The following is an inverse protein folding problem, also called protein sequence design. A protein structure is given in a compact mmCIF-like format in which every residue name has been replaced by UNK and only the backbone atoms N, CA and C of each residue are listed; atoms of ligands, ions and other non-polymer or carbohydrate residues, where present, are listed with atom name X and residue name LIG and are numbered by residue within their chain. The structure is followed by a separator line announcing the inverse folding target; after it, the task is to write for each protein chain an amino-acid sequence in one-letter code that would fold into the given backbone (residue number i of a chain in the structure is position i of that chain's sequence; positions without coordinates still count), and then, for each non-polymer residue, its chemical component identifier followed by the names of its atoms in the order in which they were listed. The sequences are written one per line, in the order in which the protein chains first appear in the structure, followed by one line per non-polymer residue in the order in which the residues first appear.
data_IF_969383909339
#
_entry.id   IF_969383909339
#
_cell.length_a   1.000
_cell.length_b   1.000
_cell.length_c   1.000
_cell.angle_alpha   90.00
_cell.angle_beta   90.00
_cell.angle_gamma   90.00
#
_symmetry.space_group_name_H-M   'P 1'
#
loop_
_entity.id
_entity.type
_entity.pdbx_description
1 polymer ?
#
# COMPACT_ATOMS: atom_id res chain seq x y z
N UNK A 1 -15.80 3.82 -15.13
CA UNK A 1 -14.96 4.32 -14.46
C UNK A 1 -14.59 4.03 -12.96
N UNK A 2 -15.28 3.55 -11.72
CA UNK A 2 -14.44 2.91 -10.30
C UNK A 2 -14.22 1.72 -10.55
N UNK A 3 -14.48 0.72 -11.42
CA UNK A 3 -13.90 -0.73 -11.58
C UNK A 3 -12.55 -0.92 -12.25
N UNK A 4 -12.93 0.52 -12.68
CA UNK A 4 -11.41 0.81 -13.86
C UNK A 4 -10.45 1.12 -13.09
N UNK A 5 -10.48 2.15 -11.98
CA UNK A 5 -9.67 2.01 -11.34
C UNK A 5 -9.24 1.31 -9.91
N UNK A 6 -10.65 0.81 -9.41
CA UNK A 6 -10.50 -0.37 -8.52
C UNK A 6 -9.61 -1.90 -9.35
N UNK A 7 -9.80 -1.97 -10.42
CA UNK A 7 -8.80 -3.12 -10.90
C UNK A 7 -7.39 -2.76 -11.02
N UNK A 8 -7.15 -1.74 -11.29
CA UNK A 8 -5.42 -1.01 -11.02
C UNK A 8 -5.30 -1.00 -10.06
N UNK A 9 -5.71 -0.49 -8.77
CA UNK A 9 -5.43 -1.02 -7.49
C UNK A 9 -5.42 -2.24 -7.21
N UNK A 10 -5.70 -3.28 -7.45
CA UNK A 10 -5.81 -4.66 -7.44
C UNK A 10 -4.85 -4.82 -8.22
N UNK A 11 -3.98 -4.91 -8.95
CA UNK A 11 -3.42 -4.88 -10.01
C UNK A 11 -1.59 -4.69 -9.52
N UNK A 12 -1.91 -3.22 -8.60
CA UNK A 12 -0.78 -3.10 -8.12
C UNK A 12 -0.73 -3.58 -7.16
N UNK A 13 -1.07 -4.21 -5.55
CA UNK A 13 -0.94 -4.46 -4.46
C UNK A 13 0.12 -4.99 -3.97
N UNK A 14 0.48 -6.17 -4.92
CA UNK A 14 1.62 -6.97 -4.80
C UNK A 14 2.90 -6.42 -5.60
N UNK A 15 2.84 -5.58 -5.63
CA UNK A 15 4.21 -5.08 -7.16
C UNK A 15 5.38 -4.25 -6.27
N UNK A 16 4.98 -4.00 -4.80
CA UNK A 16 6.15 -3.20 -4.34
C UNK A 16 7.35 -3.69 -4.68
N UNK A 17 7.96 -4.28 -4.57
CA UNK A 17 9.01 -5.29 -4.72
C UNK A 17 9.76 -4.72 -6.30
N UNK A 18 8.59 -4.07 -7.04
CA UNK A 18 9.25 -3.95 -8.18
C UNK A 18 9.47 -2.14 -8.50
N UNK A 19 9.12 -1.55 -7.35
CA UNK A 19 9.32 -0.19 -7.11
C UNK A 19 10.37 -0.06 -6.03
N UNK A 20 11.36 1.34 -6.08
CA UNK A 20 12.05 1.74 -5.51
C UNK A 20 13.05 2.42 -6.78
N UNK A 21 14.55 2.36 -6.65
CA UNK A 21 15.23 3.07 -7.07
C UNK A 21 15.14 3.88 -8.18
N UNK A 22 14.70 4.64 -8.43
CA UNK A 22 14.07 5.48 -9.46
C UNK A 22 13.04 4.94 -10.52
N UNK A 23 12.40 3.80 -9.93
CA UNK A 23 11.64 2.83 -10.46
C UNK A 23 10.40 2.95 -9.96
N UNK A 24 9.02 2.80 -10.94
CA UNK A 24 7.98 3.69 -10.59
C UNK A 24 6.91 2.94 -11.00
N UNK A 25 5.77 1.86 -10.43
CA UNK A 25 4.95 0.87 -11.21
C UNK A 25 3.56 2.19 -11.41
N UNK A 26 3.50 2.11 -12.68
CA UNK A 26 2.33 3.44 -13.41
C UNK A 26 1.19 2.82 -13.71
N UNK A 27 0.10 3.53 -12.75
CA UNK A 27 -1.16 3.23 -12.16
C UNK A 27 -2.09 3.65 -13.74
N UNK A 28 -1.33 4.27 -14.63
CA UNK A 28 -2.19 4.89 -15.50
C UNK A 28 -2.52 6.63 -15.18
N UNK A 29 -2.94 7.38 -15.72
CA UNK A 29 -3.86 8.39 -15.56
C UNK A 29 -4.52 9.19 -14.39
N UNK A 30 -4.93 9.67 -13.71
CA UNK A 30 -5.73 10.09 -12.90
C UNK A 30 -7.19 10.69 -13.32
N UNK A 31 -8.24 10.30 -12.70
CA UNK A 31 -9.33 9.97 -14.01
C UNK A 31 -10.27 11.02 -12.84
N UNK A 32 -9.65 12.31 -11.65
CA UNK A 32 -10.48 13.09 -10.81
C UNK A 32 -10.95 13.76 -11.67
N UNK A 33 -12.09 14.17 -11.50
CA UNK A 33 -12.86 14.94 -11.90
C UNK A 33 -14.06 14.51 -13.32
N UNK A 34 -13.55 13.51 -13.15
CA UNK A 34 -14.03 12.73 -14.57
C UNK A 34 -15.26 11.75 -14.18
N UNK A 35 -16.29 12.26 -13.28
CA UNK A 35 -17.84 11.13 -13.04
C UNK A 35 -17.15 10.89 -11.51
N UNK A 36 -16.17 9.86 -10.68
CA UNK A 36 -16.42 9.15 -9.58
C UNK A 36 -17.00 10.01 -8.60
N UNK A 37 -17.52 9.03 -7.89
CA UNK A 37 -17.96 9.74 -6.73
C UNK A 37 -16.73 10.72 -5.65
N UNK A 38 -17.24 11.43 -4.99
CA UNK A 38 -16.02 12.15 -4.33
C UNK A 38 -15.12 11.18 -3.36
N UNK A 39 -15.78 10.03 -2.61
CA UNK A 39 -14.85 9.01 -1.98
C UNK A 39 -14.17 8.14 -2.82
N UNK A 40 -14.77 7.71 -3.85
CA UNK A 40 -13.98 7.07 -4.97
C UNK A 40 -12.32 8.05 -6.09
N UNK A 41 -12.81 9.48 -5.83
CA UNK A 41 -11.78 10.17 -5.98
C UNK A 41 -10.48 10.34 -5.18
N UNK A 42 -10.93 10.43 -3.88
CA UNK A 42 -9.78 10.09 -2.58
C UNK A 42 -9.28 8.85 -2.43
N UNK A 43 -10.08 7.71 -2.51
CA UNK A 43 -9.39 6.42 -3.08
C UNK A 43 -8.58 6.69 -3.97
N UNK A 44 -8.67 6.93 -5.49
CA UNK A 44 -8.13 6.97 -6.32
C UNK A 44 -6.76 7.92 -6.34
N UNK A 45 -6.97 9.24 -6.18
CA UNK A 45 -5.76 10.31 -5.65
C UNK A 45 -4.27 9.67 -4.48
N UNK A 46 -5.42 9.15 -3.05
CA UNK A 46 -4.75 8.79 -2.30
C UNK A 46 -3.65 7.16 -2.48
N UNK A 47 -4.56 6.49 -2.97
CA UNK A 47 -3.78 5.32 -3.37
C UNK A 47 -2.69 5.58 -4.90
N UNK A 48 -3.09 6.27 -5.77
CA UNK A 48 -1.65 6.56 -6.41
C UNK A 48 -0.93 7.36 -5.60
N UNK A 49 -1.12 8.20 -4.36
CA UNK A 49 -0.02 9.00 -3.72
C UNK A 49 0.61 7.83 -2.82
N UNK A 50 0.22 7.01 -2.27
CA UNK A 50 0.82 6.38 -1.49
C UNK A 50 1.40 4.98 -1.88
N UNK A 51 1.06 4.43 -3.71
CA UNK A 51 1.81 3.48 -3.95
C UNK A 51 3.24 4.43 -5.19
N UNK A 52 3.80 5.70 -4.73
CA UNK A 52 4.21 6.96 -5.71
C UNK A 52 4.09 6.00 -6.95
N UNK A 53 2.76 5.90 -7.44
CA UNK A 53 2.71 6.15 -9.38
C UNK A 53 2.63 7.52 -9.60
N UNK A 54 3.38 7.49 -10.83
CA UNK A 54 3.46 8.91 -11.25
C UNK A 54 2.10 9.63 -11.60
N UNK A 55 1.79 10.76 -11.16
CA UNK A 55 0.63 11.89 -10.84
C UNK A 55 0.31 12.40 -12.43
N UNK A 56 -0.12 11.69 -13.50
CA UNK A 56 -0.48 12.29 -14.51
C UNK A 56 -2.08 13.03 -14.57
N UNK A 57 -2.89 14.45 -14.80
CA UNK A 57 -3.83 14.46 -15.08
C UNK A 57 -4.93 14.18 -16.34
N UNK A 58 -5.65 13.50 -16.05
CA UNK A 58 -6.51 13.24 -17.55
C UNK A 58 -7.65 13.56 -17.69
N UNK A 59 -7.85 15.10 -17.10
CA UNK A 59 -8.85 15.56 -16.42
C UNK A 59 -8.92 16.97 -17.82
N UNK A 60 -10.21 17.61 -18.19
CA UNK A 60 -9.88 19.09 -18.55
C UNK A 60 -10.11 20.01 -17.46
N UNK A 61 -8.79 20.56 -17.39
CA UNK A 61 -8.66 21.59 -15.76
C UNK A 61 -9.63 22.65 -15.88
N UNK A 62 -10.21 23.13 -17.11
CA UNK A 62 -10.69 24.51 -17.59
C UNK A 62 -12.46 23.70 -16.89
N UNK A 63 -12.67 22.75 -16.60
CA UNK A 63 -13.98 22.25 -16.32
C UNK A 63 -14.05 21.17 -15.06
N UNK A 64 -12.89 21.24 -14.36
CA UNK A 64 -12.71 20.46 -13.49
C UNK A 64 -13.65 21.05 -12.24
N UNK A 65 -14.62 19.99 -10.97
CA UNK A 65 -14.96 20.63 -10.34
C UNK A 65 -14.05 21.28 -9.17
N UNK A 66 -15.00 22.30 -8.22
CA UNK A 66 -13.85 22.74 -7.29
C UNK A 66 -13.32 22.09 -6.48
N UNK A 67 -14.46 20.88 -6.12
CA UNK A 67 -13.57 19.68 -4.57
C UNK A 67 -12.41 19.33 -5.26
N UNK A 68 -12.88 18.33 -6.56
CA UNK A 68 -11.56 17.39 -7.21
C UNK A 68 -10.40 18.18 -7.54
N UNK A 69 -10.37 20.01 -7.89
CA UNK A 69 -9.25 20.61 -7.70
C UNK A 69 -8.83 20.85 -6.56
N UNK A 70 -9.37 21.02 -5.60
CA UNK A 70 -8.90 20.90 -4.24
C UNK A 70 -8.07 19.53 -3.87
N UNK A 71 -8.88 18.22 -4.20
CA UNK A 71 -8.37 17.66 -3.76
C UNK A 71 -6.68 17.06 -4.97
N UNK A 72 -7.01 17.62 -5.44
CA UNK A 72 -5.49 17.11 -6.89
C UNK A 72 -4.34 18.53 -6.12
N UNK A 73 -4.49 19.58 -5.76
CA UNK A 73 -3.48 20.68 -4.77
C UNK A 73 -3.48 20.39 -3.34
N UNK A 74 -3.92 19.08 -2.88
CA UNK A 74 -3.60 18.21 -1.49
C UNK A 74 -2.07 18.37 -1.39
N UNK A 75 -1.36 19.20 -0.71
CA UNK A 75 0.30 19.10 -0.85
C UNK A 75 0.49 18.46 0.43
N UNK A 76 -0.40 17.29 0.72
CA UNK A 76 -0.10 16.47 1.88
C UNK A 76 0.24 14.92 1.11
N UNK A 77 -0.84 14.98 0.67
CA UNK A 77 -0.98 13.58 -0.61
C UNK A 77 -0.07 13.82 -1.52
N UNK A 78 0.40 14.89 -2.16
CA UNK A 78 1.58 15.34 -3.19
C UNK A 78 3.19 15.12 -2.73
N UNK A 79 3.33 15.38 -1.28
CA UNK A 79 4.48 15.22 -0.40
C UNK A 79 4.37 13.60 -0.24
N UNK A 80 3.43 13.03 -0.20
CA UNK A 80 3.37 11.25 0.33
C UNK A 80 3.80 10.81 -0.83
N UNK A 81 3.07 11.28 -2.30
CA UNK A 81 3.77 10.71 -3.67
C UNK A 81 5.56 10.92 -4.18
N UNK A 82 5.89 12.51 -3.16
CA UNK A 82 7.37 12.84 -3.54
C UNK A 82 8.10 12.25 -2.46
N UNK A 83 7.50 11.35 -1.78
CA UNK A 83 9.04 11.15 -0.71
C UNK A 83 9.87 10.65 -1.21
N UNK A 84 11.29 11.04 -0.73
CA UNK A 84 12.41 10.86 -1.43
C UNK A 84 12.89 9.75 -1.46
N UNK A 85 12.23 8.82 -0.55
CA UNK A 85 12.69 7.22 -0.68
C UNK A 85 11.88 6.74 -1.49
N UNK A 86 11.23 6.90 -2.53
CA UNK A 86 10.40 6.35 -3.40
C UNK A 86 9.84 5.10 -3.69
N UNK A 87 9.52 5.21 -2.56
CA UNK A 87 8.66 3.43 -1.90
C UNK A 87 7.64 3.40 -2.16
N UNK A 88 6.91 2.03 -2.85
CA UNK A 88 6.04 1.75 -2.52
C UNK A 88 5.09 1.17 -1.51
N UNK A 89 4.14 1.30 -1.28
CA UNK A 89 3.30 0.83 -0.24
C UNK A 89 3.11 -0.29 -0.55
N UNK A 90 3.19 -1.45 0.56
CA UNK A 90 2.99 -2.83 0.18
C UNK A 90 1.64 -3.30 1.27
N UNK A 91 0.90 -4.41 1.01
CA UNK A 91 -0.22 -5.25 1.55
C UNK A 91 0.78 -5.83 2.91
N UNK A 92 0.46 -5.41 3.99
CA UNK A 92 0.57 -5.95 5.49
C UNK A 92 -0.27 -6.95 6.22
N UNK A 93 -2.07 -6.61 5.63
CA UNK A 93 -2.90 -7.17 6.40
C UNK A 93 -3.96 -7.10 5.17
N UNK A 94 -4.82 -8.06 4.84
CA UNK A 94 -5.97 -8.11 4.40
C UNK A 94 -7.29 -9.21 5.13
N UNK A 95 -8.16 -8.35 5.34
CA UNK A 95 -8.84 -9.38 6.49
C UNK A 95 -10.31 -8.42 6.11
N UNK A 96 -11.22 -9.32 5.53
CA UNK A 96 -13.22 -8.37 5.93
C UNK A 96 -13.18 -7.99 4.48
N UNK A 97 -12.24 -7.89 3.22
CA UNK A 97 -12.36 -7.63 2.30
C UNK A 97 -11.57 -5.80 2.37
N UNK A 98 -11.01 -5.95 3.25
CA UNK A 98 -10.22 -4.51 3.46
C UNK A 98 -8.45 -4.50 2.87
N UNK A 99 -8.03 -3.50 2.99
CA UNK A 99 -6.60 -3.86 2.73
C UNK A 99 -6.12 -2.80 3.92
N UNK A 100 -4.95 -3.39 4.35
CA UNK A 100 -4.24 -2.18 5.00
C UNK A 100 -2.67 -2.44 4.46
N UNK A 101 -2.13 -1.51 4.28
CA UNK A 101 -0.88 -1.09 3.70
C UNK A 101 -0.26 0.35 3.98
N UNK A 102 1.21 -0.61 3.97
CA UNK A 102 2.20 0.45 4.58
C UNK A 102 3.41 0.61 3.72
N UNK A 103 4.36 1.68 3.88
CA UNK A 103 5.59 2.33 3.45
C UNK A 103 6.26 2.79 4.61
N UNK A 104 7.57 2.76 4.49
CA UNK A 104 8.70 3.79 5.11
C UNK A 104 8.87 5.41 4.22
N UNK A 105 8.64 6.13 5.17
CA UNK A 105 8.68 7.41 4.91
C UNK A 105 9.44 8.38 5.24
N UNK A 106 10.73 9.48 4.71
CA UNK A 106 10.93 10.20 5.88
C UNK A 106 12.60 10.08 5.47
N UNK A 107 12.56 8.97 5.92
CA UNK A 107 13.80 8.01 7.14
C UNK A 107 13.86 6.77 6.29
N UNK A 108 14.49 5.83 5.68
CA UNK A 108 14.04 4.32 5.86
C UNK A 108 14.50 3.23 7.20
N UNK A 109 14.07 2.89 7.31
CA UNK A 109 13.54 1.72 9.37
C UNK A 109 13.50 3.25 9.96
N UNK A 110 12.75 4.80 9.56
CA UNK A 110 12.66 5.18 10.51
C UNK A 110 11.17 4.81 11.45
N UNK A 111 10.83 6.11 12.61
CA UNK A 111 9.94 5.86 13.35
C UNK A 111 8.56 6.45 12.30
N UNK A 112 8.70 6.94 11.27
CA UNK A 112 7.48 7.60 10.49
C UNK A 112 7.23 6.63 9.30
N UNK A 113 5.71 6.36 9.13
CA UNK A 113 5.44 5.71 8.22
C UNK A 113 4.45 6.30 7.52
N UNK A 114 3.80 5.97 6.22
CA UNK A 114 2.78 6.10 5.73
C UNK A 114 1.81 4.97 5.55
N UNK A 115 0.31 5.15 6.44
CA UNK A 115 -0.70 3.90 6.29
C UNK A 115 -1.21 4.07 5.35
N UNK A 116 -2.15 3.19 4.81
CA UNK A 116 -3.89 3.46 4.14
C UNK A 116 -4.53 2.42 4.32
N UNK A 117 -5.88 1.92 4.85
CA UNK A 117 -6.50 1.10 5.13
C UNK A 117 -7.25 1.38 4.00
N UNK A 118 -7.85 0.42 3.17
CA UNK A 118 -8.67 0.70 1.82
C UNK A 118 -9.22 -0.14 1.55
N UNK A 119 -10.53 0.46 1.63
CA UNK A 119 -12.55 -0.44 1.62
C UNK A 119 -12.63 -0.53 0.19
N UNK A 120 -11.88 -1.61 -0.62
CA UNK A 120 -12.45 -1.50 -2.12
C UNK A 120 -14.07 -2.15 -2.28
N UNK A 121 -15.00 -2.59 -1.21
CA UNK A 121 -16.44 -3.63 -1.25
C UNK A 121 -17.35 -2.26 -1.29
N UNK A 122 -18.13 -2.98 -1.84
CA UNK A 122 -19.36 -2.49 -1.80
C UNK A 122 -20.43 -2.05 -0.44
N UNK A 123 -19.43 -2.53 0.74
CA UNK A 123 -20.08 -2.55 2.29
C UNK A 123 -19.07 -1.44 3.18
N UNK A 124 -19.49 -1.92 4.11
CA UNK A 124 -18.81 -1.19 5.42
C UNK A 124 -17.98 -2.17 5.83
N UNK A 125 -16.51 -1.51 6.09
CA UNK A 125 -15.25 -2.79 6.47
C UNK A 125 -14.67 -2.27 8.01
N UNK A 126 -14.83 -2.85 9.02
CA UNK A 126 -14.38 -3.05 9.91
C UNK A 126 -12.80 -3.53 9.99
N UNK A 127 -11.49 -2.47 10.59
CA UNK A 127 -10.48 -2.78 10.30
C UNK A 127 -9.93 -2.70 11.73
N UNK A 128 -9.21 -3.89 12.14
CA UNK A 128 -8.13 -3.85 13.50
C UNK A 128 -7.07 -4.12 13.38
N UNK A 129 -5.83 -3.12 13.18
CA UNK A 129 -4.80 -2.96 12.96
C UNK A 129 -3.82 -3.09 14.50
N UNK A 130 -3.43 -3.93 15.15
CA UNK A 130 -2.29 -4.18 15.59
C UNK A 130 -0.70 -3.20 15.37
N UNK A 131 -0.73 -2.47 15.96
CA UNK A 131 0.83 -1.52 15.88
C UNK A 131 2.11 -2.36 15.26
N UNK A 132 2.15 -3.31 16.17
CA UNK A 132 3.32 -4.65 15.68
C UNK A 132 2.97 -5.07 14.24
N UNK A 133 1.86 -5.05 13.84
CA UNK A 133 1.77 -5.53 12.12
C UNK A 133 2.31 -4.79 11.57
N UNK A 134 2.27 -3.14 11.78
CA UNK A 134 2.92 -2.06 11.00
C UNK A 134 4.95 -1.39 11.29
N UNK A 135 4.99 -2.45 12.42
CA UNK A 135 6.57 -2.49 12.83
C UNK A 135 6.23 -1.47 13.68
N UNK A 136 5.59 -0.76 14.97
CA UNK A 136 5.39 0.30 15.32
C UNK A 136 4.82 -0.07 16.87
N UNK A 137 5.82 0.67 17.70
CA UNK A 137 5.58 0.51 19.62
C UNK A 137 5.46 2.03 20.04
N UNK A 138 4.89 1.35 21.30
CA UNK A 138 4.78 2.88 21.93
C UNK A 138 3.74 3.45 22.09
N UNK A 139 3.43 4.61 22.04
CA UNK A 139 2.06 5.61 21.18
C UNK A 139 2.66 6.41 20.19
N UNK A 140 1.55 6.04 19.39
CA UNK A 140 1.36 6.40 17.70
C UNK A 140 0.77 7.63 17.57
N UNK A 141 1.50 8.47 17.10
CA UNK A 141 0.77 9.78 16.43
C UNK A 141 0.16 9.44 15.33
N UNK A 142 -0.99 9.72 14.59
CA UNK A 142 -1.62 9.93 13.15
C UNK A 142 -1.65 11.24 13.00
N UNK A 143 -2.16 11.53 11.93
CA UNK A 143 -2.51 12.73 10.88
C UNK A 143 -2.77 11.89 9.54
N UNK A 144 -4.31 12.04 9.45
CA UNK A 144 -5.08 12.04 8.06
C UNK A 144 -4.72 13.05 7.34
N UNK A 145 -3.79 12.33 5.99
CA UNK A 145 -3.39 13.17 4.87
C UNK A 145 -4.72 13.58 3.97
N UNK A 146 -5.41 13.26 3.73
CA UNK A 146 -6.85 13.49 3.15
C UNK A 146 -6.86 14.55 3.82
N UNK A 147 -7.87 14.56 4.94
CA UNK A 147 -8.24 15.66 5.78
C UNK A 147 -7.47 16.43 6.38
N UNK A 148 -6.52 16.39 6.50
CA UNK A 148 -5.31 17.41 6.21
C UNK A 148 -5.47 17.79 7.87
N UNK A 149 -6.13 16.96 8.86
CA UNK A 149 -6.02 16.91 10.29
C UNK A 149 -5.23 15.49 11.11
N UNK A 150 -4.99 16.40 12.60
CA UNK A 150 -4.21 15.37 13.33
C UNK A 150 -5.69 14.17 14.07
N UNK A 151 -5.24 13.22 14.32
CA UNK A 151 -6.36 12.36 14.76
C UNK A 151 -5.47 12.05 16.43
N UNK A 152 -6.60 11.65 17.16
CA UNK A 152 -5.90 11.10 18.36
C UNK A 152 -5.48 9.75 18.11
N UNK A 153 -4.41 10.32 18.75
CA UNK A 153 -2.86 9.00 18.81
C UNK A 153 -3.47 7.82 19.48
N UNK A 154 -2.52 6.73 18.79
CA UNK A 154 -3.18 5.25 19.13
C UNK A 154 -1.93 4.44 20.13
N UNK A 155 -2.24 3.44 20.77
CA UNK A 155 -1.38 2.65 21.13
C UNK A 155 -2.46 1.19 21.02
N UNK A 156 -1.69 0.41 21.38
CA UNK A 156 -1.88 -1.28 21.11
C UNK A 156 -2.66 -1.51 19.47
N UNK A 157 -3.83 -1.31 19.54
CA UNK A 157 -4.51 -1.37 17.88
C UNK A 157 -5.48 -0.27 17.58
N UNK A 158 -5.51 -0.38 16.28
CA UNK A 158 -5.78 0.84 15.23
C UNK A 158 -7.22 0.26 15.21
N UNK A 159 -8.52 0.59 15.85
CA UNK A 159 -9.85 0.32 15.44
C UNK A 159 -10.46 1.15 14.71
N UNK A 160 -10.35 0.79 13.36
CA UNK A 160 -11.38 1.90 12.24
C UNK A 160 -12.54 1.23 11.31
N UNK A 161 -13.58 1.45 11.22
CA UNK A 161 -14.22 1.13 10.21
C UNK A 161 -14.86 1.78 8.93
N UNK A 162 -14.74 1.69 7.62
CA UNK A 162 -14.77 2.52 6.58
C UNK A 162 -15.73 2.44 5.92
N UNK A 163 -16.45 3.59 5.23
CA UNK A 163 -17.46 2.59 4.26
C UNK A 163 -17.44 2.69 2.91
N UNK A 164 -18.26 1.83 2.40
CA UNK A 164 -17.57 1.26 0.83
C UNK A 164 -16.94 2.72 -0.17
N UNK A 165 -15.88 2.43 -0.85
CA UNK A 165 -15.01 2.48 -1.87
C UNK A 165 -14.57 3.66 -0.81
N UNK A 166 -13.99 3.71 0.24
CA UNK A 166 -13.42 4.71 0.93
C UNK A 166 -11.72 3.77 1.36
N UNK A 167 -11.06 4.99 1.46
CA UNK A 167 -9.96 5.12 1.92
C UNK A 167 -9.42 6.03 3.16
N UNK A 168 -8.41 5.39 4.28
CA UNK A 168 -7.87 6.17 5.43
C UNK A 168 -6.26 6.47 5.08
N UNK A 169 -6.08 8.01 4.50
CA UNK A 169 -3.97 7.28 4.50
C UNK A 169 -4.01 8.35 5.54
N UNK A 170 -2.85 7.57 6.08
CA UNK A 170 -2.17 8.32 7.37
C UNK A 170 -1.02 8.46 7.08
N UNK A 171 -0.31 9.31 8.26
CA UNK A 171 1.27 10.15 8.29
C UNK A 171 1.26 9.39 9.69
N UNK A 172 1.80 8.37 10.28
CA UNK A 172 2.13 7.70 11.34
C UNK A 172 3.25 7.95 11.79
N UNK A 173 3.77 8.04 13.18
CA UNK A 173 4.93 8.55 13.90
C UNK A 173 4.71 7.72 14.95
N UNK A 174 5.87 6.80 15.40
CA UNK A 174 5.64 5.71 16.80
C UNK A 174 6.83 6.57 17.82
N UNK A 175 7.07 5.72 18.67
CA UNK A 175 7.58 6.33 19.72
C UNK A 175 8.83 5.07 20.02
N UNK A 176 8.36 4.06 18.89
CA UNK A 176 9.34 2.89 18.37
C UNK A 176 9.31 2.12 17.12
N UNK A 177 10.11 2.45 16.32
CA UNK A 177 10.08 1.24 15.37
C UNK A 177 11.19 -0.34 15.71
N UNK A 178 9.49 -1.13 15.66
CA UNK A 178 9.80 -2.71 15.96
C UNK A 178 10.76 -2.96 14.98
N UNK A 179 11.25 -4.41 15.68
CA UNK A 179 11.74 -4.84 13.78
C UNK A 179 11.10 -6.14 13.69
N UNK A 180 11.04 -6.08 12.06
CA UNK A 180 10.29 -6.93 11.46
C UNK A 180 10.63 -8.89 11.66
N UNK A 181 9.47 -9.33 12.44
CA UNK A 181 9.87 -10.94 12.81
C UNK A 181 9.31 -11.52 11.52
N UNK A 182 8.20 -11.40 10.51
CA UNK A 182 7.76 -11.71 9.20
C UNK A 182 8.31 -10.88 7.76
N UNK A 183 8.26 -12.15 7.18
CA UNK A 183 8.13 -11.24 5.37
C UNK A 183 7.18 -12.46 4.53
N UNK A 184 6.39 -11.57 4.17
CA UNK A 184 5.52 -12.47 3.38
C UNK A 184 5.63 -13.22 2.10
N UNK A 185 5.47 -14.19 1.30
CA UNK A 185 5.99 -14.27 0.04
C UNK A 185 5.67 -13.84 -0.98
N UNK A 186 4.55 -12.54 -0.80
CA UNK A 186 4.10 -11.96 -1.81
C UNK A 186 5.08 -10.37 -1.73
N UNK A 187 5.63 -9.99 -0.61
CA UNK A 187 6.47 -9.30 -1.08
C UNK A 187 8.06 -9.12 -1.19
N UNK A 188 8.31 -10.41 -1.95
CA UNK A 188 9.41 -11.15 -2.74
C UNK A 188 9.49 -10.29 -4.25
N UNK A 189 10.75 -10.28 -4.46
CA UNK A 189 10.54 -10.07 -5.81
C UNK A 189 10.48 -11.47 -6.64
N UNK A 190 10.33 -11.32 -7.95
CA UNK A 190 10.06 -12.92 -8.33
C UNK A 190 10.13 -12.31 -10.08
N UNK A 191 11.80 -12.99 -9.97
CA UNK A 191 12.70 -12.21 -11.57
C UNK A 191 11.54 -13.30 -12.81
N UNK A 192 10.84 -13.95 -12.60
CA UNK A 192 9.82 -14.62 -13.92
C UNK A 192 8.27 -14.74 -13.80
N UNK A 193 8.12 -13.41 -12.32
CA UNK A 193 7.00 -12.74 -12.50
C UNK A 193 6.43 -12.52 -13.64
N UNK A 194 4.65 -13.12 -14.05
CA UNK A 194 4.21 -13.10 -14.82
C UNK A 194 2.52 -13.07 -14.49
N UNK A 195 2.09 -12.20 -14.70
CA UNK A 195 0.48 -12.34 -14.09
C UNK A 195 -0.48 -12.05 -15.09
N UNK A 196 -0.04 -11.85 -16.58
CA UNK A 196 -0.40 -11.81 -18.11
C UNK A 196 -1.24 -12.98 -18.66
N UNK A 197 -1.23 -13.91 -17.97
CA UNK A 197 -1.74 -15.20 -18.02
C UNK A 197 -1.11 -15.70 -20.07
N UNK A 198 -0.48 -15.16 -20.13
CA UNK A 198 0.16 -15.43 -21.68
C UNK A 198 0.85 -17.06 -21.71
N UNK A 199 1.58 -17.46 -20.48
CA UNK A 199 1.96 -18.78 -20.60
C UNK A 199 1.80 -19.36 -19.52
N UNK A 200 1.30 -20.61 -19.58
CA UNK A 200 0.78 -21.74 -18.06
C UNK A 200 1.88 -21.78 -17.50
N UNK A 201 1.84 -21.96 -15.87
CA UNK A 201 2.36 -22.02 -14.98
C UNK A 201 3.86 -21.49 -14.82
N UNK A 202 3.62 -19.94 -15.01
CA UNK A 202 4.61 -18.74 -14.54
C UNK A 202 4.44 -18.63 -13.34
N UNK A 203 5.66 -18.10 -12.74
CA UNK A 203 5.23 -17.83 -11.22
C UNK A 203 4.37 -16.65 -11.04
N UNK A 204 3.66 -16.28 -10.17
CA UNK A 204 2.92 -15.01 -9.71
C UNK A 204 2.41 -15.31 -8.39
N UNK A 205 1.86 -14.19 -7.89
CA UNK A 205 0.85 -14.24 -6.52
C UNK A 205 -0.43 -14.84 -6.38
N UNK A 206 -1.15 -15.32 -5.93
CA UNK A 206 -2.11 -16.25 -6.28
C UNK A 206 -2.89 -16.10 -4.98
N UNK A 207 -4.25 -15.94 -4.80
CA UNK A 207 -4.99 -16.04 -3.41
C UNK A 207 -5.10 -17.33 -3.08
N UNK A 208 -5.06 -17.41 -1.58
CA UNK A 208 -4.97 -18.71 -0.77
C UNK A 208 -5.55 -17.70 0.87
N UNK A 209 -6.57 -18.66 0.77
CA UNK A 209 -7.18 -17.78 2.56
C UNK A 209 -6.67 -18.46 3.13
N UNK A 210 -6.04 -19.88 3.69
CA UNK A 210 -5.26 -20.15 4.71
C UNK A 210 -3.85 -19.90 4.80
N UNK A 211 -3.17 -18.72 3.82
CA UNK A 211 -2.28 -18.33 4.31
C UNK A 211 -2.13 -16.84 5.07
N UNK A 212 -1.02 -16.11 5.63
CA UNK A 212 -1.43 -15.38 6.95
C UNK A 212 -1.98 -14.11 5.90
N UNK A 213 -1.31 -13.94 4.73
CA UNK A 213 -1.43 -12.03 4.02
C UNK A 213 -2.57 -12.57 3.19
N UNK A 214 -3.33 -13.67 3.14
CA UNK A 214 -4.77 -13.88 1.99
C UNK A 214 -3.91 -14.27 0.28
N UNK A 215 -2.61 -14.23 0.77
CA UNK A 215 -1.86 -14.51 -0.49
C UNK A 215 -0.88 -15.95 -0.63
N UNK A 216 -0.33 -16.09 -1.78
CA UNK A 216 0.87 -17.48 -1.85
C UNK A 216 1.09 -17.06 -3.28
N UNK A 217 2.44 -17.58 -3.20
CA UNK A 217 3.71 -17.39 -4.69
C UNK A 217 3.52 -18.91 -4.88
N UNK A 218 2.93 -18.65 -6.65
CA UNK A 218 2.74 -20.20 -6.74
C UNK A 218 3.81 -20.58 -8.48
N UNK A 219 3.79 -21.96 -8.81
CA UNK A 219 4.68 -21.96 -9.31
C UNK A 219 6.00 -21.10 -9.20
N UNK A 220 6.87 -21.79 -7.99
CA UNK A 220 7.85 -21.47 -7.35
C UNK A 220 8.87 -22.29 -8.21
N UNK A 221 10.00 -22.40 -8.33
CA UNK A 221 11.29 -23.54 -8.62
C UNK A 221 11.23 -23.95 -9.91
N UNK A 222 11.60 -25.20 -10.27
CA UNK A 222 11.51 -25.87 -11.12
C UNK A 222 12.59 -25.40 -12.53
N UNK A 223 13.32 -24.48 -12.25
CA UNK A 223 14.67 -23.89 -12.67
C UNK A 223 15.49 -22.43 -12.05
N UNK A 224 16.62 -22.08 -12.13
CA UNK A 224 17.64 -21.78 -11.21
C UNK A 224 17.03 -20.35 -11.27
N UNK A 225 16.74 -19.68 -12.48
CA UNK A 225 16.03 -18.69 -12.64
C UNK A 225 14.86 -18.14 -11.75
N UNK A 226 13.73 -19.03 -11.72
CA UNK A 226 12.35 -19.27 -11.10
C UNK A 226 12.70 -19.32 -9.46
N UNK A 227 13.17 -17.98 -8.76
CA UNK A 227 13.15 -17.67 -7.23
C UNK A 227 12.09 -16.78 -6.76
N UNK A 228 12.11 -16.64 -5.41
CA UNK A 228 11.97 -15.61 -4.56
C UNK A 228 13.24 -15.09 -3.93
N UNK A 229 12.89 -13.42 -4.18
CA UNK A 229 13.85 -12.70 -3.33
C UNK A 229 13.39 -11.57 -2.77
N UNK A 230 13.94 -11.77 -0.95
CA UNK A 230 13.36 -10.79 -0.44
C UNK A 230 14.61 -9.46 -0.01
N UNK A 231 14.53 -8.28 -0.90
CA UNK A 231 16.25 -7.96 -0.52
C UNK A 231 16.16 -6.37 0.52
N UNK A 232 15.09 -6.53 1.52
CA UNK A 232 15.11 -5.44 2.09
C UNK A 232 14.55 -6.38 3.89
N UNK A 233 15.35 -7.82 3.42
CA UNK A 233 15.57 -8.35 5.25
C UNK A 233 16.26 -7.27 5.82
N UNK A 234 15.70 -6.85 7.23
CA UNK A 234 16.63 -6.14 8.48
C UNK A 234 16.58 -6.51 9.80
N UNK A 235 17.98 -6.64 10.06
CA UNK A 235 17.91 -6.95 11.96
C UNK A 235 19.02 -5.66 12.17
N UNK A 236 18.75 -5.73 13.24
CA UNK A 236 18.52 -4.05 14.10
C UNK A 236 20.43 -4.60 14.53
N UNK A 237 20.51 -5.64 14.99
CA UNK A 237 21.80 -6.15 16.10
C UNK A 237 22.41 -7.14 15.26
N UNK A 238 22.21 -7.11 13.78
CA UNK A 238 22.78 -8.99 13.13
C UNK A 238 23.18 -9.79 13.94
N UNK A 239 23.69 -10.83 13.26
CA UNK A 239 23.84 -12.51 13.99
C UNK A 239 23.21 -13.42 13.24
N UNK A 240 23.63 -14.19 14.34
CA UNK A 240 22.11 -15.15 13.72
C UNK A 240 21.04 -15.35 13.93
N UNK A 241 20.01 -15.65 13.13
CA UNK A 241 18.73 -16.08 13.13
C UNK A 241 18.43 -17.43 12.80
N UNK A 242 17.37 -17.99 13.66
CA UNK A 242 16.32 -19.16 12.89
C UNK A 242 15.40 -18.82 11.75
N UNK A 243 15.40 -19.20 10.47
CA UNK A 243 14.50 -18.78 9.69
C UNK A 243 13.59 -19.93 9.57
N UNK A 244 12.18 -20.04 9.84
CA UNK A 244 11.10 -20.87 9.19
C UNK A 244 10.80 -20.59 8.49
N UNK A 245 10.44 -21.44 7.22
CA UNK A 245 9.74 -21.27 6.06
C UNK A 245 8.39 -21.92 5.91
#
# INVERSE_FOLDING_TARGET
EWGSVKYIIDKNLYLSAYAGDGHYNDMDMLEIGRGLKPEEEEVHFGMWCIMSSPLLIGCDLTTIPEASLKLLKNKELIALNQDPLGLQAYVVQHENKGYVLVKDIEQERGKVRAVALYNPSDSICDFSVPMSVLEMGGKVKMRDLVKQKDLKAVQGTLNRQLPAHSVLILRMEAEQRLEPVRYEAEWAYLPCFNDLGLRPKTILYAPMKEASGGMKVSYLGGRAENYAEWNKVYSEKGGMYEMTI
#
